data_IF_433212237574
#
_entry.id   IF_433212237574
#
_cell.length_a   1.000
_cell.length_b   1.000
_cell.length_c   1.000
_cell.angle_alpha   90.00
_cell.angle_beta   90.00
_cell.angle_gamma   90.00
#
_symmetry.space_group_name_H-M   'P 1'
#
loop_
_entity.id
_entity.type
_entity.pdbx_description
1 polymer ?
#
# COMPACT_ATOMS: atom_id res chain seq x y z
N UNK A 1 -28.94 6.52 86.74
CA UNK A 1 -29.60 5.29 85.86
C UNK A 1 -29.54 5.28 84.49
N UNK A 2 -28.56 5.11 83.69
CA UNK A 2 -28.96 4.44 82.14
C UNK A 2 -27.79 3.71 82.01
N UNK A 3 -27.74 2.86 81.87
CA UNK A 3 -26.77 2.35 80.67
C UNK A 3 -26.45 2.87 79.19
N UNK A 4 -25.65 2.46 78.91
CA UNK A 4 -25.60 2.22 77.26
C UNK A 4 -25.27 1.32 76.60
N UNK A 5 -25.97 0.87 75.87
CA UNK A 5 -25.77 -0.33 74.86
C UNK A 5 -24.65 -0.04 74.05
N UNK A 6 -23.38 -1.13 73.92
CA UNK A 6 -22.45 -0.83 73.09
C UNK A 6 -23.13 -1.76 71.69
N UNK A 7 -22.89 -0.98 70.62
CA UNK A 7 -23.39 -1.42 69.33
C UNK A 7 -21.72 -2.12 68.49
N UNK A 8 -21.91 -3.13 68.09
CA UNK A 8 -20.35 -4.05 67.42
C UNK A 8 -20.60 -3.38 66.28
N UNK A 9 -19.34 -3.20 65.49
CA UNK A 9 -19.08 -2.66 63.97
C UNK A 9 -19.44 -3.82 63.18
N UNK A 10 -19.84 -3.51 61.99
CA UNK A 10 -20.36 -4.24 60.74
C UNK A 10 -18.60 -4.80 59.71
N UNK A 11 -18.18 -6.03 60.04
CA UNK A 11 -17.35 -5.65 59.30
C UNK A 11 -16.95 -5.73 57.59
N UNK A 12 -16.10 -5.09 57.50
CA UNK A 12 -16.11 -4.95 56.29
C UNK A 12 -15.41 -6.10 55.70
N UNK A 13 -15.78 -7.32 55.39
CA UNK A 13 -15.66 -8.14 54.17
C UNK A 13 -15.43 -7.65 53.03
N UNK A 14 -13.92 -7.84 52.50
CA UNK A 14 -13.46 -7.01 51.13
C UNK A 14 -14.43 -7.38 50.23
N UNK A 15 -15.51 -7.23 49.36
CA UNK A 15 -15.74 -7.21 47.87
C UNK A 15 -14.28 -6.97 47.16
N UNK A 16 -13.87 -8.12 46.52
CA UNK A 16 -13.05 -8.26 45.51
C UNK A 16 -14.11 -8.20 44.48
N UNK A 17 -14.03 -7.44 43.72
CA UNK A 17 -14.13 -6.92 42.54
C UNK A 17 -13.22 -7.78 41.17
N UNK A 18 -13.89 -9.20 41.14
CA UNK A 18 -13.58 -9.70 40.37
C UNK A 18 -13.94 -8.55 38.98
N UNK A 19 -12.48 -8.30 38.33
CA UNK A 19 -12.78 -7.39 37.09
C UNK A 19 -13.08 -9.01 36.32
N UNK A 20 -14.21 -8.88 35.57
CA UNK A 20 -14.60 -9.92 34.59
C UNK A 20 -13.78 -9.63 33.54
N UNK A 21 -12.83 -10.47 32.95
CA UNK A 21 -12.37 -10.41 31.92
C UNK A 21 -12.80 -10.70 30.54
N UNK A 22 -14.26 -10.07 30.18
CA UNK A 22 -15.00 -10.46 29.36
C UNK A 22 -14.36 -10.25 28.07
N UNK A 23 -14.10 -11.05 27.69
CA UNK A 23 -12.95 -11.31 26.12
C UNK A 23 -14.24 -10.25 25.72
N UNK A 24 -13.56 -9.20 24.27
CA UNK A 24 -14.45 -8.32 23.80
C UNK A 24 -14.90 -9.04 22.85
N UNK A 25 -16.45 -8.97 22.74
CA UNK A 25 -17.19 -9.24 21.55
C UNK A 25 -16.27 -9.90 20.55
N UNK A 26 -17.06 -10.43 19.75
CA UNK A 26 -16.45 -10.84 18.08
C UNK A 26 -16.13 -9.60 17.39
N UNK A 27 -16.01 -9.05 17.23
CA UNK A 27 -15.89 -7.83 16.20
C UNK A 27 -16.55 -8.46 15.01
N UNK A 28 -17.72 -8.50 14.25
CA UNK A 28 -18.54 -9.13 13.31
C UNK A 28 -17.65 -7.50 12.58
N UNK A 29 -17.09 -8.07 11.46
CA UNK A 29 -17.18 -6.80 10.62
C UNK A 29 -18.02 -6.14 10.25
N UNK A 30 -17.82 -4.79 10.17
CA UNK A 30 -19.37 -4.13 10.10
C UNK A 30 -19.74 -4.45 8.24
N UNK A 31 -20.94 -4.77 8.15
CA UNK A 31 -21.77 -5.55 7.10
C UNK A 31 -21.73 -4.36 5.93
N UNK A 32 -20.91 -3.23 6.06
CA UNK A 32 -20.54 -2.19 5.10
C UNK A 32 -19.40 -2.48 5.12
N UNK A 33 -18.12 -2.82 5.74
CA UNK A 33 -16.94 -2.72 5.31
C UNK A 33 -16.81 -3.90 4.59
N UNK A 34 -17.08 -5.07 4.71
CA UNK A 34 -17.80 -6.44 4.12
C UNK A 34 -17.92 -6.15 2.41
N UNK A 35 -19.38 -5.18 2.49
CA UNK A 35 -19.66 -4.74 1.05
C UNK A 35 -19.18 -3.67 0.47
N UNK A 36 -18.09 -3.00 1.06
CA UNK A 36 -17.16 -2.33 0.31
C UNK A 36 -15.74 -3.05 0.05
N UNK A 37 -15.40 -3.99 0.84
CA UNK A 37 -14.40 -4.80 0.41
C UNK A 37 -14.91 -5.97 -0.80
N UNK A 38 -15.85 -6.29 -0.94
CA UNK A 38 -16.54 -6.93 -1.60
C UNK A 38 -16.69 -6.59 -3.29
N UNK A 39 -17.25 -5.49 -2.89
CA UNK A 39 -17.12 -4.38 -4.11
C UNK A 39 -16.07 -4.48 -4.99
N UNK A 40 -15.31 -4.52 -3.76
CA UNK A 40 -13.60 -3.36 -4.39
C UNK A 40 -12.77 -4.66 -5.18
N UNK A 41 -13.16 -6.30 -4.60
CA UNK A 41 -12.55 -7.11 -5.41
C UNK A 41 -12.78 -7.69 -6.27
N UNK A 42 -14.17 -8.10 -6.51
CA UNK A 42 -14.64 -8.65 -7.08
C UNK A 42 -15.56 -7.84 -8.79
N UNK A 43 -15.10 -6.58 -8.76
CA UNK A 43 -15.65 -5.68 -9.74
C UNK A 43 -14.35 -5.50 -11.07
N UNK A 44 -14.80 -4.94 -12.18
CA UNK A 44 -13.46 -4.39 -13.07
C UNK A 44 -13.36 -3.02 -12.27
N UNK A 45 -11.65 -2.42 -12.55
CA UNK A 45 -11.43 -1.62 -12.05
C UNK A 45 -11.84 -0.29 -12.50
N UNK A 46 -12.25 -0.49 -13.44
CA UNK A 46 -13.26 0.86 -13.62
C UNK A 46 -14.11 1.16 -13.40
N UNK A 47 -15.34 0.23 -12.56
CA UNK A 47 -16.28 0.47 -11.91
C UNK A 47 -16.01 0.43 -10.45
N UNK A 48 -14.81 0.13 -9.53
CA UNK A 48 -14.06 0.38 -8.20
C UNK A 48 -13.75 1.94 -8.51
N UNK A 49 -13.21 2.74 -9.62
CA UNK A 49 -13.27 3.96 -9.81
C UNK A 49 -14.16 5.05 -10.04
N UNK A 50 -15.06 4.26 -10.42
CA UNK A 50 -16.56 4.80 -10.24
C UNK A 50 -17.11 4.63 -9.25
N UNK A 51 -17.31 3.83 -8.17
CA UNK A 51 -17.19 3.69 -6.99
C UNK A 51 -16.93 5.00 -5.87
N UNK A 52 -15.40 4.79 -5.58
CA UNK A 52 -14.67 5.93 -4.94
C UNK A 52 -14.88 7.18 -5.84
N UNK A 53 -15.24 7.31 -6.83
CA UNK A 53 -15.77 8.90 -7.31
C UNK A 53 -17.06 9.09 -6.66
N UNK A 54 -17.74 8.60 -6.94
CA UNK A 54 -19.25 8.76 -5.98
C UNK A 54 -19.52 8.71 -4.64
N UNK A 55 -18.65 7.81 -4.13
CA UNK A 55 -18.12 7.88 -2.23
C UNK A 55 -17.99 9.48 -1.84
N UNK A 56 -16.77 9.92 -2.78
CA UNK A 56 -16.17 11.24 -2.83
C UNK A 56 -17.28 12.46 -2.83
N UNK A 57 -18.23 12.17 -3.95
CA UNK A 57 -19.29 13.49 -4.07
C UNK A 57 -20.15 13.42 -2.42
N UNK A 58 -20.37 12.25 -1.37
CA UNK A 58 -21.12 12.63 -0.52
C UNK A 58 -20.13 12.80 1.08
N UNK A 59 -20.29 13.99 1.50
CA UNK A 59 -19.37 13.86 2.77
C UNK A 59 -19.79 12.70 4.08
N UNK A 60 -20.86 12.19 3.92
CA UNK A 60 -21.21 10.99 4.88
C UNK A 60 -20.70 9.42 4.07
N UNK A 61 -20.08 9.82 3.09
CA UNK A 61 -19.43 8.14 2.36
C UNK A 61 -17.84 8.88 2.66
N UNK A 62 -17.39 9.83 3.33
CA UNK A 62 -15.76 9.77 3.26
C UNK A 62 -15.50 8.64 3.79
N UNK A 63 -15.91 8.17 4.54
CA UNK A 63 -14.84 6.91 5.41
C UNK A 63 -14.94 5.73 4.20
N UNK A 64 -16.16 5.79 3.76
CA UNK A 64 -16.71 4.37 3.07
C UNK A 64 -15.56 4.45 1.73
N UNK A 65 -15.12 6.00 1.04
CA UNK A 65 -14.00 6.52 0.05
C UNK A 65 -12.66 5.77 0.76
N UNK A 66 -12.38 6.17 1.86
CA UNK A 66 -10.98 5.90 2.22
C UNK A 66 -10.74 4.25 2.41
N UNK A 67 -12.37 3.76 2.82
CA UNK A 67 -11.91 2.28 3.17
C UNK A 67 -11.48 1.18 2.20
N UNK A 68 -12.52 2.24 0.91
CA UNK A 68 -12.00 1.33 -0.44
C UNK A 68 -11.16 1.80 -1.10
N UNK A 69 -10.59 2.97 -0.97
CA UNK A 69 -8.98 3.26 -1.49
C UNK A 69 -7.75 2.06 -0.92
N UNK A 70 -7.85 1.86 1.05
CA UNK A 70 -7.44 1.22 1.71
C UNK A 70 -7.75 -0.25 0.99
N UNK A 71 -8.67 -0.76 0.88
CA UNK A 71 -9.17 -2.04 -0.03
C UNK A 71 -8.09 -2.20 -1.17
N UNK A 72 -8.57 -1.52 -1.88
CA UNK A 72 -7.85 -1.29 -3.45
C UNK A 72 -6.32 -1.93 -3.67
N UNK A 73 -5.75 -0.94 -2.39
CA UNK A 73 -4.11 -0.85 -1.78
C UNK A 73 -3.79 -1.90 -1.65
N UNK A 74 -4.38 -2.77 -0.95
CA UNK A 74 -4.10 -4.00 -0.16
C UNK A 74 -4.58 -5.53 -1.17
N UNK A 75 -5.48 -5.41 -1.64
CA UNK A 75 -5.83 -6.40 -2.00
C UNK A 75 -6.05 -6.80 -3.97
N UNK A 76 -5.86 -5.73 -4.59
CA UNK A 76 -6.01 -5.67 -6.26
C UNK A 76 -4.43 -5.76 -6.40
N UNK A 77 -4.00 -6.36 -7.71
CA UNK A 77 -3.05 -6.96 -8.27
C UNK A 77 -2.17 -5.19 -8.42
N UNK A 78 -0.87 -5.25 -7.82
CA UNK A 78 0.45 -4.44 -8.10
C UNK A 78 -0.47 -3.27 -9.28
N UNK A 79 -0.21 -4.08 -10.79
CA UNK A 79 -0.72 -3.06 -12.00
C UNK A 79 -1.83 -2.35 -11.78
N UNK A 80 -3.23 -3.07 -10.88
CA UNK A 80 -4.20 -2.03 -11.36
C UNK A 80 -3.91 -1.17 -10.34
N UNK A 81 -3.43 -1.01 -8.82
CA UNK A 81 -2.89 -0.05 -8.16
C UNK A 81 -2.23 0.99 -8.93
N UNK A 82 -1.25 0.62 -9.42
CA UNK A 82 -0.32 1.68 -10.47
C UNK A 82 -1.40 2.46 -11.06
N UNK A 83 -2.18 1.68 -11.54
CA UNK A 83 -3.16 2.07 -12.78
C UNK A 83 -4.03 3.21 -12.42
N UNK A 84 -5.31 2.22 -11.25
CA UNK A 84 -5.51 3.46 -10.31
C UNK A 84 -5.16 4.78 -9.61
N UNK A 85 -3.88 4.43 -9.28
CA UNK A 85 -3.55 6.08 -8.50
C UNK A 85 -2.95 6.81 -10.21
N UNK A 86 -2.38 6.50 -11.22
CA UNK A 86 -2.14 7.37 -12.43
C UNK A 86 -3.98 7.86 -12.84
N UNK A 87 -5.16 7.23 -12.87
CA UNK A 87 -6.37 7.61 -12.78
C UNK A 87 -6.80 8.85 -11.62
N UNK A 88 -7.02 8.40 -10.89
CA UNK A 88 -6.60 9.30 -9.66
C UNK A 88 -5.96 10.39 -9.56
N UNK A 89 -4.52 10.59 -9.60
CA UNK A 89 -3.98 11.75 -9.81
C UNK A 89 -4.16 13.11 -10.61
N UNK A 90 -5.01 12.31 -11.50
CA UNK A 90 -5.32 13.30 -13.10
C UNK A 90 -6.24 13.82 -13.04
N UNK A 91 -6.60 15.43 -13.17
CA UNK A 91 -7.48 16.00 -13.16
C UNK A 91 -8.73 15.79 -13.95
N UNK A 92 -10.35 15.41 -13.53
CA UNK A 92 -10.04 16.92 -12.36
C UNK A 92 -10.48 16.20 -11.07
N UNK A 93 -9.57 14.83 -11.22
CA UNK A 93 -10.14 13.85 -9.96
C UNK A 93 -9.56 14.55 -8.00
N UNK A 94 -9.33 14.27 -7.15
CA UNK A 94 -8.75 14.35 -5.93
C UNK A 94 -7.29 13.92 -6.13
N UNK A 95 -6.38 14.75 -6.33
CA UNK A 95 -5.03 13.84 -5.87
C UNK A 95 -4.55 13.12 -3.97
N UNK A 96 -5.37 13.93 -3.02
CA UNK A 96 -5.47 12.81 -2.31
C UNK A 96 -6.14 12.00 -1.84
N UNK A 97 -6.91 11.51 -3.02
CA UNK A 97 -7.25 9.79 -3.26
C UNK A 97 -6.20 8.99 -3.77
N UNK A 98 -5.13 9.60 -4.52
CA UNK A 98 -4.33 8.82 -4.74
C UNK A 98 -3.15 8.71 -4.14
N UNK A 99 -2.61 9.65 -2.91
CA UNK A 99 -1.80 9.31 -2.41
C UNK A 99 -2.25 8.48 -0.98
N UNK A 100 -3.40 8.64 -0.93
CA UNK A 100 -4.20 7.51 0.30
C UNK A 100 -3.95 5.71 -0.32
N UNK A 101 -4.02 5.74 -1.69
CA UNK A 101 -3.62 4.37 -2.02
C UNK A 101 -2.10 4.23 -1.97
N UNK A 102 -1.45 5.10 -2.17
CA UNK A 102 -0.11 5.01 -2.25
C UNK A 102 0.43 4.73 -0.67
N UNK A 103 -0.03 5.55 0.30
CA UNK A 103 0.44 5.28 1.38
C UNK A 103 -0.12 3.94 1.83
N UNK A 104 -1.07 3.25 2.06
CA UNK A 104 -1.94 2.73 2.24
C UNK A 104 -0.92 0.94 1.67
N UNK A 105 -0.64 1.12 0.23
CA UNK A 105 0.02 0.19 -0.47
C UNK A 105 1.69 0.15 0.15
N UNK A 106 2.43 1.37 0.53
CA UNK A 106 3.39 1.53 1.02
C UNK A 106 3.81 0.64 2.36
N UNK A 107 2.39 0.73 3.42
CA UNK A 107 2.07 0.15 4.41
C UNK A 107 2.15 -0.82 4.56
N UNK A 108 1.54 -1.61 3.91
CA UNK A 108 0.24 -2.90 3.96
C UNK A 108 1.01 -4.46 2.98
N UNK A 109 2.09 -4.00 1.80
CA UNK A 109 2.36 -4.82 1.01
C UNK A 109 3.50 -5.27 1.42
N UNK A 110 4.18 -6.58 0.65
CA UNK A 110 5.48 -6.80 0.34
C UNK A 110 6.25 -6.06 -0.07
N UNK A 111 7.89 -5.82 0.24
CA UNK A 111 8.55 -5.10 -0.39
C UNK A 111 9.14 -5.48 -2.08
N UNK A 112 8.66 -6.42 -2.17
CA UNK A 112 8.64 -7.12 -3.54
C UNK A 112 7.42 -6.10 -4.56
N UNK A 113 6.33 -5.91 -3.98
CA UNK A 113 5.08 -5.28 -4.77
C UNK A 113 4.53 -3.66 -4.38
N UNK A 114 5.97 -3.35 -3.46
CA UNK A 114 6.42 -1.59 -3.37
C UNK A 114 7.35 -1.49 -4.19
N UNK A 115 8.32 -1.99 -4.50
CA UNK A 115 9.51 -2.23 -5.46
C UNK A 115 8.91 -1.88 -6.66
N UNK A 116 7.88 -2.59 -7.36
CA UNK A 116 6.86 -2.66 -8.61
C UNK A 116 6.53 -1.49 -8.73
N UNK A 117 5.95 -1.63 -7.58
CA UNK A 117 4.70 -0.03 -7.52
C UNK A 117 5.43 1.28 -8.03
N UNK A 118 6.60 1.21 -7.16
CA UNK A 118 7.43 2.99 -7.29
C UNK A 118 8.15 2.59 -8.54
N UNK A 119 8.43 1.53 -9.39
CA UNK A 119 8.67 1.47 -10.75
C UNK A 119 8.24 1.95 -11.77
N UNK A 120 6.39 1.40 -11.10
CA UNK A 120 5.32 1.95 -11.89
C UNK A 120 4.61 3.43 -11.99
N UNK A 121 5.27 4.09 -10.92
CA UNK A 121 4.74 5.85 -10.35
C UNK A 121 6.02 6.27 -11.17
N UNK A 122 7.32 5.63 -11.49
CA UNK A 122 8.15 6.62 -12.20
C UNK A 122 7.87 6.15 -13.27
N UNK A 123 7.04 6.39 -14.26
CA UNK A 123 6.78 6.25 -15.84
C UNK A 123 6.13 7.78 -15.91
N UNK A 124 6.60 8.05 -17.10
CA UNK A 124 6.05 9.42 -17.79
C UNK A 124 4.45 9.20 -17.73
N UNK A 125 3.86 8.79 -17.64
CA UNK A 125 2.15 8.43 -17.50
C UNK A 125 1.78 8.34 -16.38
N UNK A 126 2.56 9.00 -14.86
CA UNK A 126 1.99 9.00 -13.99
C UNK A 126 2.54 10.49 -13.54
N UNK A 127 1.98 11.39 -12.62
CA UNK A 127 1.87 12.74 -12.21
C UNK A 127 3.30 12.80 -11.01
N UNK A 128 4.02 13.46 -11.26
CA UNK A 128 5.70 13.11 -10.49
C UNK A 128 5.35 13.35 -8.84
N UNK A 129 4.26 14.17 -8.53
CA UNK A 129 4.33 14.03 -7.04
C UNK A 129 3.74 12.56 -6.57
N UNK A 130 3.14 11.38 -7.37
CA UNK A 130 2.84 10.66 -7.05
C UNK A 130 4.48 9.67 -6.53
N UNK A 131 5.65 9.76 -7.47
CA UNK A 131 7.03 9.17 -7.01
C UNK A 131 7.00 9.44 -6.00
N UNK A 132 7.14 11.23 -5.83
CA UNK A 132 7.09 11.53 -4.47
C UNK A 132 6.83 11.42 -3.31
N UNK A 133 5.51 11.04 -3.70
CA UNK A 133 4.66 10.35 -2.18
C UNK A 133 5.19 9.21 -2.15
N UNK A 134 4.94 8.31 -2.91
CA UNK A 134 5.54 7.02 -2.61
C UNK A 134 6.75 6.40 -1.68
N UNK A 135 7.86 7.78 -2.44
CA UNK A 135 9.13 7.35 -1.44
C UNK A 135 9.35 7.87 -0.32
N UNK A 136 8.02 8.72 -0.34
CA UNK A 136 8.01 9.39 1.57
C UNK A 136 7.09 8.67 1.72
N UNK A 137 6.38 8.48 1.81
CA UNK A 137 5.26 7.26 2.50
C UNK A 137 6.10 5.84 2.61
N UNK A 138 7.02 5.27 2.15
CA UNK A 138 7.50 3.97 2.46
C UNK A 138 8.83 4.47 3.25
N UNK A 139 9.70 5.91 2.82
CA UNK A 139 10.60 5.90 3.94
C UNK A 139 10.40 6.17 5.26
N UNK A 140 8.45 7.10 5.85
CA UNK A 140 8.23 6.50 6.82
C UNK A 140 7.62 6.13 7.67
N UNK A 141 7.19 4.98 6.81
CA UNK A 141 6.37 3.79 7.55
C UNK A 141 7.03 2.35 7.47
N UNK A 142 7.89 2.23 6.43
CA UNK A 142 8.76 0.57 6.98
C UNK A 142 9.78 1.20 7.76
N UNK A 143 10.54 -0.42 8.40
CA UNK A 143 11.15 -0.62 9.33
C UNK A 143 12.57 -0.20 8.62
N UNK A 144 13.81 0.23 9.01
CA UNK A 144 15.59 0.49 8.16
C UNK A 144 15.66 -1.12 7.32
N UNK A 145 15.17 -2.26 8.26
CA UNK A 145 15.88 -3.46 7.68
C UNK A 145 15.17 -3.16 5.74
N UNK A 146 14.30 -3.30 5.59
CA UNK A 146 13.03 -3.06 4.28
C UNK A 146 13.57 -1.96 3.61
N UNK A 147 13.73 -1.38 4.14
CA UNK A 147 14.67 0.40 3.32
C UNK A 147 15.76 -0.12 2.90
N UNK A 148 16.58 -0.84 3.34
CA UNK A 148 17.72 -1.27 2.72
C UNK A 148 17.56 -2.71 1.83
N UNK A 149 16.58 -3.33 1.78
CA UNK A 149 16.44 -4.63 0.81
C UNK A 149 15.51 -3.73 -0.43
N UNK A 150 15.02 -2.59 -0.31
CA UNK A 150 14.11 -1.75 -1.31
C UNK A 150 15.07 -0.73 -2.22
N UNK A 151 15.69 -0.54 -1.47
CA UNK A 151 17.09 0.19 -1.62
C UNK A 151 17.90 -0.66 -2.89
N UNK A 152 18.77 -2.09 -2.28
CA UNK A 152 18.83 -2.93 -3.12
C UNK A 152 18.60 -3.36 -4.29
N UNK A 153 17.24 -3.51 -3.99
CA UNK A 153 16.15 -3.98 -5.41
C UNK A 153 15.81 -2.98 -6.37
N UNK A 154 15.86 -1.63 -6.15
CA UNK A 154 15.56 -0.71 -6.99
C UNK A 154 17.46 -0.20 -7.80
N UNK A 155 18.14 -0.52 -7.18
CA UNK A 155 19.55 -0.82 -7.58
C UNK A 155 20.34 -1.37 -8.64
N UNK A 156 19.36 -2.19 -8.55
CA UNK A 156 19.84 -3.86 -9.17
C UNK A 156 18.70 -3.71 -10.43
N UNK A 157 17.58 -2.82 -10.53
CA UNK A 157 16.54 -2.75 -11.24
C UNK A 157 17.12 -1.55 -12.15
N UNK A 158 17.45 -0.72 -11.75
CA UNK A 158 18.53 0.04 -12.53
C UNK A 158 19.39 0.20 -13.64
N UNK A 159 20.32 -0.98 -12.82
CA UNK A 159 21.82 -1.09 -13.37
C UNK A 159 21.37 -2.66 -14.88
N UNK A 160 19.65 -2.95 -14.37
CA UNK A 160 19.65 -3.67 -15.85
C UNK A 160 18.80 -2.87 -16.66
N UNK A 161 18.16 -1.89 -16.55
CA UNK A 161 17.70 -1.02 -17.27
C UNK A 161 18.88 -0.04 -18.02
N UNK A 162 20.15 0.36 -17.33
CA UNK A 162 20.98 1.40 -17.68
C UNK A 162 22.29 0.49 -18.31
N UNK A 163 21.71 -1.47 -18.77
CA UNK A 163 22.87 -2.34 -19.29
C UNK A 163 22.96 -1.90 -20.34
N UNK A 164 24.21 -2.00 -21.08
CA UNK A 164 24.80 -2.20 -22.62
C UNK A 164 23.84 -3.07 -23.44
N UNK A 165 23.48 -1.93 -24.52
CA UNK A 165 22.34 -3.31 -25.18
C UNK A 165 23.03 -4.40 -25.57
N UNK A 166 23.06 -5.35 -25.55
CA UNK A 166 22.93 -7.00 -25.75
C UNK A 166 24.38 -6.59 -27.16
N UNK A 167 25.46 -6.70 -27.22
CA UNK A 167 25.62 -6.68 -27.87
C UNK A 167 25.47 -7.33 -29.29
N UNK A 168 25.68 -6.53 -30.02
CA UNK A 168 25.28 -7.06 -32.18
C UNK A 168 26.92 -8.33 -31.67
N UNK A 169 26.50 -9.66 -32.26
CA UNK A 169 27.28 -10.92 -32.09
C UNK A 169 28.17 -11.02 -34.08
N UNK A 170 28.24 -9.56 -34.45
CA UNK A 170 28.82 -9.87 -35.88
C UNK A 170 29.71 -8.74 -35.91
N UNK A 171 30.78 -9.21 -35.07
CA UNK A 171 32.10 -8.25 -36.11
C UNK A 171 33.15 -9.15 -35.37
N UNK A 172 33.43 -10.00 -36.80
CA UNK A 172 34.20 -10.72 -37.11
C UNK A 172 35.23 -10.16 -38.00
N UNK A 173 36.81 -10.06 -37.16
CA UNK A 173 37.26 -9.43 -37.93
C UNK A 173 38.67 -10.42 -38.66
N UNK A 174 37.98 -11.44 -39.16
CA UNK A 174 38.77 -12.60 -39.52
C UNK A 174 38.37 -13.06 -41.12
N UNK A 175 38.62 -12.09 -42.09
CA UNK A 175 38.88 -11.99 -43.70
C UNK A 175 39.77 -10.91 -43.99
N UNK A 176 41.09 -11.05 -44.18
CA UNK A 176 41.70 -10.30 -45.19
C UNK A 176 43.26 -10.78 -44.89
N UNK A 177 43.58 -11.59 -45.21
CA UNK A 177 44.78 -11.65 -45.81
C UNK A 177 45.07 -12.82 -46.57
N UNK A 178 45.16 -12.72 -47.58
CA UNK A 178 45.92 -13.70 -48.67
C UNK A 178 47.02 -12.90 -49.47
N UNK A 179 47.96 -13.05 -49.53
CA UNK A 179 49.13 -12.39 -50.18
C UNK A 179 48.99 -12.57 -51.73
N UNK A 180 49.65 -11.59 -52.68
CA UNK A 180 49.30 -11.87 -54.23
C UNK A 180 50.95 -12.36 -54.30
N UNK A 181 50.40 -13.65 -55.00
CA UNK A 181 51.79 -14.15 -56.09
C UNK A 181 51.97 -13.36 -56.79
N UNK A 182 53.22 -13.00 -56.94
CA UNK A 182 53.90 -12.34 -58.64
C UNK A 182 54.88 -13.36 -58.97
N UNK A 183 54.73 -13.68 -60.51
CA UNK A 183 55.81 -14.59 -61.31
C UNK A 183 57.32 -14.19 -61.07
#
# INVERSE_FOLDING_TARGET
>A
MSTPLSSPAPDRSGISLDTHDTPPPPQHPDPFEGLVHAAVADRPLEEVIQLITLLEQSPDHSRAAVDALRAVAVDRPVDDVGRLVAELASPPRNPDSADEVIRSAAESRPVEDVSRLMALLHSPSVESHCAEEAVRAVAAHRPVEELVELIGRLSDERTRQDGPPAGDPEHDPSAATAPPTAP
#
